data_IF_218561270315
#
_entry.id   IF_218561270315
#
_cell.length_a   1.000
_cell.length_b   1.000
_cell.length_c   1.000
_cell.angle_alpha   90.00
_cell.angle_beta   90.00
_cell.angle_gamma   90.00
#
_symmetry.space_group_name_H-M   'P 1'
#
loop_
_entity.id
_entity.type
_entity.pdbx_description
1 polymer ?
#
# COMPACT_ATOMS: atom_id res chain seq x y z
N UNK A 1 -12.83 -7.40 -0.09
CA UNK A 1 -12.10 -7.01 0.94
C UNK A 1 -12.95 -6.59 1.82
N UNK A 2 -13.04 -5.85 3.32
CA UNK A 2 -13.81 -5.45 4.35
C UNK A 2 -13.82 -4.32 4.00
N UNK A 3 -14.22 -3.47 3.83
CA UNK A 3 -14.97 -1.82 3.77
C UNK A 3 -15.46 -1.41 4.71
N UNK A 4 -14.52 -0.28 5.67
CA UNK A 4 -15.67 0.86 6.65
C UNK A 4 -16.11 2.01 5.76
N UNK A 5 -17.50 2.02 5.83
CA UNK A 5 -18.06 3.32 5.35
C UNK A 5 -17.99 4.69 5.91
N UNK A 6 -17.42 4.48 7.20
CA UNK A 6 -17.63 5.05 8.22
C UNK A 6 -15.70 5.89 8.77
N UNK A 7 -14.59 5.62 7.40
CA UNK A 7 -13.67 5.92 7.80
C UNK A 7 -13.06 6.92 8.17
N UNK A 8 -13.09 7.65 9.50
CA UNK A 8 -12.56 8.67 10.24
C UNK A 8 -11.24 8.63 9.30
N UNK A 9 -11.19 9.48 8.76
CA UNK A 9 -9.23 10.10 8.01
C UNK A 9 -8.46 10.55 8.90
N UNK A 10 -7.60 9.43 9.68
CA UNK A 10 -6.53 9.73 10.62
C UNK A 10 -5.50 10.72 9.69
N UNK A 11 -4.47 11.42 10.59
CA UNK A 11 -3.57 12.07 10.34
C UNK A 11 -3.24 11.47 9.51
N UNK A 12 -2.53 10.14 9.28
CA UNK A 12 -2.20 9.61 8.21
C UNK A 12 -2.81 9.35 6.83
N UNK A 13 -4.16 8.84 7.00
CA UNK A 13 -4.68 8.74 5.64
C UNK A 13 -4.76 10.36 5.23
N UNK A 14 -5.11 11.23 5.76
CA UNK A 14 -5.02 12.94 5.23
C UNK A 14 -3.67 13.13 4.50
N UNK A 15 -2.30 12.52 4.56
CA UNK A 15 -1.08 12.21 4.43
C UNK A 15 -0.94 11.81 2.67
N UNK A 16 -2.00 10.83 2.56
CA UNK A 16 -1.78 9.82 1.38
C UNK A 16 -3.00 10.29 0.82
N UNK A 17 -3.94 10.92 0.81
CA UNK A 17 -4.87 12.13 -0.34
C UNK A 17 -4.03 13.15 -0.49
N UNK A 18 -3.13 14.17 0.49
CA UNK A 18 -2.52 14.92 0.00
C UNK A 18 -1.51 14.48 -1.40
N UNK A 19 -0.49 13.38 -0.95
CA UNK A 19 0.35 13.07 -1.93
C UNK A 19 -0.38 12.83 -3.18
N UNK A 20 -2.15 11.98 -3.15
CA UNK A 20 -2.81 11.70 -4.53
C UNK A 20 -2.97 13.17 -4.80
N UNK A 21 -3.29 14.33 -4.31
CA UNK A 21 -3.91 15.47 -5.20
C UNK A 21 -2.58 15.93 -5.81
N UNK A 22 -1.30 15.59 -5.62
CA UNK A 22 0.16 15.93 -6.41
C UNK A 22 -0.15 15.49 -7.36
N UNK A 23 -0.87 14.17 -7.59
CA UNK A 23 -0.53 13.30 -9.05
C UNK A 23 -1.67 13.34 -10.20
N UNK A 24 -0.91 13.68 -11.24
CA UNK A 24 -2.14 13.70 -12.31
C UNK A 24 -3.38 12.74 -12.19
N UNK A 25 -4.24 13.11 -12.77
CA UNK A 25 -5.61 12.21 -13.18
C UNK A 25 -5.53 10.90 -13.58
N UNK A 26 -6.46 9.66 -13.17
CA UNK A 26 -6.15 8.75 -13.52
C UNK A 26 -4.77 8.10 -13.86
N UNK A 27 -3.82 8.87 -12.53
CA UNK A 27 -2.36 8.00 -13.28
C UNK A 27 -1.91 7.17 -11.96
N UNK A 28 -2.53 6.94 -11.17
CA UNK A 28 -1.98 6.25 -9.56
C UNK A 28 -2.48 4.90 -9.61
N UNK A 29 -1.96 4.16 -9.58
CA UNK A 29 -2.08 2.45 -9.39
C UNK A 29 -2.00 2.52 -7.67
N UNK A 30 -3.60 1.81 -6.93
CA UNK A 30 -4.04 1.60 -5.63
C UNK A 30 -3.65 0.20 -5.41
N UNK A 31 -2.44 -0.23 -4.56
CA UNK A 31 -1.77 -1.67 -4.42
C UNK A 31 -1.89 -2.56 -2.67
N UNK A 32 -3.80 -2.84 -2.89
CA UNK A 32 -3.55 -3.40 -1.22
C UNK A 32 -4.50 -4.66 -1.20
N UNK A 33 -4.28 -5.73 -0.65
CA UNK A 33 -4.13 -7.29 -0.46
C UNK A 33 -5.65 -7.63 0.64
N UNK A 34 -5.93 -6.57 1.29
CA UNK A 34 -7.04 -6.39 2.12
C UNK A 34 -6.78 -6.96 3.53
N UNK A 35 -7.65 -7.20 4.24
CA UNK A 35 -7.16 -7.88 5.49
C UNK A 35 -6.95 -9.26 5.79
N UNK A 36 -7.09 -9.79 4.53
CA UNK A 36 -7.03 -11.11 4.45
C UNK A 36 -5.96 -11.60 3.52
N UNK A 37 -5.02 -11.23 2.99
CA UNK A 37 -4.36 -11.42 2.21
C UNK A 37 -2.74 -10.78 2.92
N UNK A 38 -2.28 -11.95 2.89
CA UNK A 38 -0.81 -11.67 3.02
C UNK A 38 0.04 -12.34 2.26
N UNK A 39 0.85 -11.53 1.34
CA UNK A 39 2.38 -12.28 -0.17
C UNK A 39 3.13 -12.81 0.50
N UNK A 40 3.70 -13.92 0.46
CA UNK A 40 5.34 -14.42 0.78
C UNK A 40 6.24 -13.49 0.15
N UNK A 41 7.50 -13.46 0.83
CA UNK A 41 8.41 -12.63 1.21
C UNK A 41 9.20 -12.39 -0.14
N UNK A 42 8.66 -13.62 -0.87
CA UNK A 42 9.25 -13.97 -2.33
C UNK A 42 8.00 -12.87 -3.46
N UNK A 43 6.56 -13.11 -3.30
CA UNK A 43 6.07 -12.07 -3.79
C UNK A 43 5.97 -10.59 -3.73
N UNK A 44 6.17 -10.85 -2.26
CA UNK A 44 6.34 -9.01 -1.86
C UNK A 44 7.66 -8.44 -2.76
N UNK A 45 8.79 -9.45 -2.67
CA UNK A 45 9.78 -8.79 -3.57
C UNK A 45 9.23 -8.05 -4.98
N UNK A 46 9.34 -9.78 -5.62
CA UNK A 46 8.64 -9.47 -7.26
C UNK A 46 7.48 -8.37 -7.43
N UNK A 47 6.79 -8.12 -6.52
CA UNK A 47 6.25 -6.91 -6.77
C UNK A 47 7.04 -5.35 -6.44
N UNK A 48 7.34 -5.48 -5.78
CA UNK A 48 8.27 -4.22 -5.44
C UNK A 48 9.22 -4.39 -6.48
N UNK A 49 10.02 -5.57 -7.04
CA UNK A 49 10.74 -4.96 -8.51
C UNK A 49 9.87 -4.63 -9.86
N UNK A 50 8.49 -5.05 -9.45
CA UNK A 50 7.76 -5.14 -10.92
C UNK A 50 7.48 -3.65 -10.72
N UNK A 51 6.35 -3.03 -9.50
CA UNK A 51 6.65 -1.38 -9.60
C UNK A 51 7.68 -0.79 -9.63
N UNK A 52 8.70 -1.50 -9.17
CA UNK A 52 9.80 -0.27 -9.33
C UNK A 52 10.21 0.29 -11.16
N UNK A 53 10.00 -1.39 -12.12
CA UNK A 53 10.75 -1.18 -13.14
C UNK A 53 9.25 -0.79 -13.94
N UNK A 54 7.89 -0.94 -13.84
CA UNK A 54 7.09 0.19 -14.49
C UNK A 54 6.98 1.62 -14.67
N UNK A 55 8.03 2.13 -13.81
CA UNK A 55 7.45 3.76 -13.47
C UNK A 55 6.46 4.52 -13.39
N UNK A 56 5.41 3.63 -13.02
CA UNK A 56 3.85 3.88 -13.01
C UNK A 56 4.49 4.65 -10.87
N UNK A 57 2.98 5.60 -11.08
CA UNK A 57 2.44 6.01 -9.43
C UNK A 57 2.13 5.04 -8.73
N UNK A 58 2.37 5.19 -7.80
CA UNK A 58 1.36 3.79 -6.67
C UNK A 58 1.38 4.42 -5.46
N UNK A 59 0.38 3.17 -4.92
CA UNK A 59 0.01 3.90 -3.09
C UNK A 59 0.23 2.07 -2.89
N UNK A 60 1.52 1.45 -2.21
CA UNK A 60 1.11 -0.24 -1.80
C UNK A 60 1.04 0.34 -0.15
N UNK A 61 -0.02 -0.32 0.42
CA UNK A 61 -0.33 -0.66 1.59
C UNK A 61 0.55 -2.16 1.88
N UNK A 62 1.80 -1.92 2.20
CA UNK A 62 2.73 -2.51 2.91
C UNK A 62 2.34 -3.54 4.11
N UNK A 63 2.23 -4.79 4.30
CA UNK A 63 2.27 -5.45 5.23
C UNK A 63 3.40 -6.83 5.46
N UNK A 64 3.70 -7.13 6.58
CA UNK A 64 4.58 -7.88 6.80
C UNK A 64 4.34 -9.27 5.92
N UNK A 65 5.42 -9.96 5.00
CA UNK A 65 5.32 -10.73 4.45
C UNK A 65 4.79 -12.52 5.51
N UNK A 66 3.83 -13.04 5.36
CA UNK A 66 3.73 -14.59 5.59
C UNK A 66 3.80 -15.69 4.68
N UNK A 67 4.64 -17.18 5.08
CA UNK A 67 4.08 -18.00 4.62
C UNK A 67 3.26 -19.00 5.11
N UNK A 68 3.13 -18.61 6.09
CA UNK A 68 1.60 -19.52 6.39
C UNK A 68 0.62 -18.95 5.58
N UNK A 69 0.13 -19.92 5.34
CA UNK A 69 -1.62 -20.31 4.65
C UNK A 69 -2.85 -19.20 5.73
N UNK A 70 -2.83 -19.39 6.83
CA UNK A 70 -3.32 -19.23 7.84
C UNK A 70 -3.16 -18.33 8.53
N UNK A 71 -1.95 -17.36 8.32
CA UNK A 71 -1.65 -15.89 9.15
C UNK A 71 -2.78 -14.30 8.39
N UNK A 72 -3.76 -14.76 7.72
CA UNK A 72 -4.78 -14.06 7.16
C UNK A 72 -5.53 -12.94 8.46
N UNK A 73 -5.05 -13.40 9.75
CA UNK A 73 -6.65 -12.10 10.35
C UNK A 73 -5.62 -11.19 11.01
N UNK A 74 -6.05 -9.93 10.62
CA UNK A 74 -5.46 -8.29 10.78
C UNK A 74 -5.27 -8.81 12.73
N UNK A 75 -4.69 -8.77 13.22
CA UNK A 75 -4.10 -8.56 14.65
C UNK A 75 -3.48 -7.34 15.32
N UNK A 76 -4.78 -6.34 15.62
CA UNK A 76 -4.25 -5.19 15.82
C UNK A 76 -3.88 -5.46 17.70
N UNK A 77 -2.55 -4.82 17.53
CA UNK A 77 -1.73 -4.85 18.97
C UNK A 77 -0.66 -5.46 18.95
N UNK A 78 0.00 -6.38 17.71
CA UNK A 78 1.24 -6.80 17.92
C UNK A 78 1.95 -6.45 16.65
N UNK A 79 3.27 -5.72 16.72
CA UNK A 79 4.38 -5.56 16.29
C UNK A 79 4.44 -4.41 15.20
N UNK A 80 5.39 -3.27 15.66
CA UNK A 80 6.44 -2.56 14.53
C UNK A 80 5.91 -2.91 13.46
N UNK A 81 4.86 -2.52 12.59
CA UNK A 81 5.10 -3.26 10.79
C UNK A 81 5.76 -2.01 10.31
N UNK A 82 7.24 -2.41 10.37
CA UNK A 82 7.90 -1.13 9.20
C UNK A 82 8.20 -1.65 8.03
N UNK A 83 7.61 -1.58 7.23
CA UNK A 83 8.41 -2.02 5.79
C UNK A 83 9.15 -1.84 5.23
N UNK A 84 10.39 -0.93 5.57
CA UNK A 84 12.11 -1.08 5.56
C UNK A 84 12.54 -2.62 5.78
N UNK A 85 12.12 -3.07 6.82
CA UNK A 85 12.35 -4.18 7.55
C UNK A 85 12.40 -5.63 6.56
N UNK A 86 11.14 -5.47 5.42
CA UNK A 86 10.92 -6.57 4.17
C UNK A 86 10.72 -6.51 2.95
N UNK A 87 10.66 -5.17 2.44
CA UNK A 87 10.74 -4.39 1.48
C UNK A 87 12.41 -4.54 0.94
N UNK A 88 12.67 -4.57 -0.43
CA UNK A 88 13.99 -4.93 -1.35
C UNK A 88 14.81 -3.43 -0.64
N UNK A 89 16.20 -3.59 -0.46
CA UNK A 89 16.77 -2.44 -0.17
C UNK A 89 16.57 -1.49 -1.63
N UNK A 90 16.63 0.03 -0.57
CA UNK A 90 16.49 1.14 -1.58
C UNK A 90 15.50 1.10 -2.06
N UNK A 91 14.15 0.41 -2.05
CA UNK A 91 12.89 0.29 -3.03
C UNK A 91 12.43 1.57 -2.81
N UNK A 92 12.30 2.03 -1.74
CA UNK A 92 11.57 3.53 -1.12
C UNK A 92 12.16 4.57 -1.83
N UNK A 93 13.57 4.70 -1.69
CA UNK A 93 14.31 5.64 -2.50
C UNK A 93 14.55 5.49 -3.73
N UNK A 94 14.79 4.39 -4.34
CA UNK A 94 14.12 4.51 -5.97
C UNK A 94 13.11 4.87 -6.39
N UNK A 95 11.96 4.95 -5.16
CA UNK A 95 10.45 4.74 -6.16
C UNK A 95 10.27 6.62 -5.87
N UNK A 96 11.01 7.11 -4.91
CA UNK A 96 10.39 8.55 -4.16
C UNK A 96 9.90 9.01 -5.48
N UNK A 97 9.13 10.19 -5.09
CA UNK A 97 8.53 10.84 -6.50
C UNK A 97 7.30 10.38 -7.10
N UNK A 98 7.20 9.26 -6.77
CA UNK A 98 6.20 8.14 -8.16
C UNK A 98 5.89 6.85 -6.89
N UNK A 99 6.29 6.38 -6.01
CA UNK A 99 5.73 5.34 -4.96
C UNK A 99 5.58 5.95 -3.51
N UNK A 100 4.66 6.20 -3.44
CA UNK A 100 3.89 6.16 -1.61
C UNK A 100 4.01 4.21 -0.58
N UNK A 101 4.39 4.42 0.08
CA UNK A 101 4.72 3.04 0.75
C UNK A 101 3.73 3.43 2.31
N UNK A 102 2.77 2.80 2.65
CA UNK A 102 1.70 2.87 3.59
C UNK A 102 2.01 1.69 4.55
N UNK A 103 2.39 1.73 5.89
CA UNK A 103 2.08 0.52 6.81
C UNK A 103 0.78 0.25 7.18
N UNK A 104 0.26 -1.02 7.11
CA UNK A 104 -0.62 -1.79 7.40
C UNK A 104 -2.14 -1.20 7.03
N UNK A 105 -2.36 -0.34 6.74
CA UNK A 105 -3.38 0.31 6.62
C UNK A 105 -3.54 2.12 5.95
N UNK A 106 -4.94 1.94 4.95
CA UNK A 106 -5.03 3.16 4.43
C UNK A 106 -6.35 3.69 4.20
N UNK A 107 -7.36 4.83 3.96
CA UNK A 107 -8.34 5.00 3.82
C UNK A 107 -8.90 4.37 2.58
N UNK A 108 -9.54 3.68 2.36
CA UNK A 108 -9.35 2.38 1.10
C UNK A 108 -10.26 3.37 0.12
N UNK A 109 -11.43 3.38 0.66
CA UNK A 109 -13.05 4.26 -0.41
C UNK A 109 -12.63 5.60 -0.67
N UNK A 110 -11.95 6.07 0.38
CA UNK A 110 -11.28 7.60 0.31
C UNK A 110 -10.25 7.79 -1.41
N UNK A 111 -9.05 6.92 -1.36
CA UNK A 111 -8.40 6.28 -2.09
C UNK A 111 -8.82 6.06 -3.68
N UNK A 112 -9.91 5.21 -2.97
CA UNK A 112 -10.28 4.51 -4.70
C UNK A 112 -11.24 5.49 -5.35
N UNK A 113 -12.18 6.48 -4.70
CA UNK A 113 -12.54 7.90 -5.16
C UNK A 113 -12.10 8.83 -5.60
N UNK A 114 -10.54 9.15 -5.01
CA UNK A 114 -9.71 9.63 -5.72
C UNK A 114 -9.67 10.15 -7.08
N UNK A 115 -9.54 11.36 -7.90
CA UNK A 115 -9.59 11.38 -9.73
C UNK A 115 -8.24 10.90 -9.93
N UNK A 116 -7.16 10.95 -9.32
CA UNK A 116 -5.86 10.85 -9.22
C UNK A 116 -5.83 8.73 -9.57
N UNK A 117 -6.52 7.98 -8.84
CA UNK A 117 -6.65 6.98 -8.67
C UNK A 117 -7.18 6.10 -9.94
N UNK A 118 -6.36 5.70 -10.98
CA UNK A 118 -6.17 5.09 -12.32
C UNK A 118 -6.40 3.46 -12.49
N UNK A 119 -6.21 2.97 -11.27
CA UNK A 119 -5.88 1.39 -11.31
C UNK A 119 -6.09 0.38 -10.18
N UNK A 120 -6.20 -0.29 -9.42
CA UNK A 120 -6.98 -1.27 -8.33
C UNK A 120 -6.09 -2.17 -8.26
N UNK A 121 -5.37 -2.94 -7.38
CA UNK A 121 -4.33 -4.49 -7.48
C UNK A 121 -4.69 -4.93 -6.17
#
# INVERSE_FOLDING_TARGET
PLIKQDELVTDKGAKILVWLDDQPPDSALFVVFGSGGTLTSEQLTELACGLEMSQQRFILVARRPSDAREAAFFTVGREENDPLSYLPEGFVDKTKGRGLVVPSWAPQVAILDHPSTGAFL
#
